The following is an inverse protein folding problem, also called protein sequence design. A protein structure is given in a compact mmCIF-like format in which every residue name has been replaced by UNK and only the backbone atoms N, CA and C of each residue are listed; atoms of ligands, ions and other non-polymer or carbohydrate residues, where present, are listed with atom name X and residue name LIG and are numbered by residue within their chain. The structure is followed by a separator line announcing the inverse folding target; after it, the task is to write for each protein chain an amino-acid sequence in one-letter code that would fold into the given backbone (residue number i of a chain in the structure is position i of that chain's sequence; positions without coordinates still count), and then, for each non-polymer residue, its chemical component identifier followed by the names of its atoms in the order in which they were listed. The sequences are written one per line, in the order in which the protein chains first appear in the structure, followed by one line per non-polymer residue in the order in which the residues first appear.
data_IF_752522783910
#
_entry.id   IF_752522783910
#
_cell.length_a   1.000
_cell.length_b   1.000
_cell.length_c   1.000
_cell.angle_alpha   90.00
_cell.angle_beta   90.00
_cell.angle_gamma   90.00
#
_symmetry.space_group_name_H-M   'P 1'
#
loop_
_entity.id
_entity.type
_entity.pdbx_description
1 polymer ?
#
# COMPACT_ATOMS: atom_id res chain seq x y z
N UNK A 1 16.14 -10.96 -22.77
CA UNK A 1 16.87 -11.77 -21.86
C UNK A 1 17.96 -11.65 -21.46
N UNK A 2 18.57 -11.14 -19.89
CA UNK A 2 19.55 -11.01 -19.52
C UNK A 2 19.07 -10.67 -18.15
N UNK A 3 18.83 -11.08 -17.29
CA UNK A 3 18.95 -11.21 -15.83
C UNK A 3 20.47 -11.10 -15.42
N UNK A 4 20.14 -10.02 -14.71
CA UNK A 4 21.49 -9.34 -13.86
C UNK A 4 21.17 -10.03 -12.57
N UNK A 5 21.36 -10.76 -11.70
CA UNK A 5 21.52 -11.52 -10.42
C UNK A 5 22.83 -10.99 -10.01
N UNK A 6 22.69 -9.42 -9.21
CA UNK A 6 23.98 -9.52 -8.71
C UNK A 6 23.84 -9.75 -6.89
N UNK A 7 24.65 -10.69 -7.08
CA UNK A 7 24.82 -11.12 -5.29
C UNK A 7 25.83 -9.74 -5.13
N UNK A 8 25.40 -9.28 -4.03
CA UNK A 8 25.83 -8.37 -3.21
C UNK A 8 26.13 -9.58 -1.87
N UNK A 9 27.63 -9.63 -1.45
CA UNK A 9 28.13 -10.36 -0.23
C UNK A 9 28.01 -9.81 0.73
N UNK A 10 26.96 -10.39 1.92
CA UNK A 10 27.35 -9.73 3.17
C UNK A 10 28.81 -9.57 3.86
N UNK A 11 28.47 -8.43 4.58
CA UNK A 11 30.28 -8.35 5.48
C UNK A 11 29.72 -8.94 6.47
N UNK A 12 30.34 -9.81 7.43
CA UNK A 12 30.61 -10.60 8.38
C UNK A 12 31.12 -10.45 9.43
N UNK A 13 30.51 -9.57 10.98
CA UNK A 13 31.11 -9.43 11.82
C UNK A 13 31.06 -10.48 12.80
N UNK A 14 32.06 -11.16 13.28
CA UNK A 14 32.34 -12.12 14.54
C UNK A 14 32.98 -11.04 15.32
N UNK A 15 32.39 -11.46 16.64
CA UNK A 15 32.94 -10.73 17.97
C UNK A 15 32.77 -11.72 18.72
N UNK A 16 34.53 -12.49 18.62
CA UNK A 16 34.77 -13.41 19.80
C UNK A 16 34.96 -13.06 21.22
N UNK A 17 33.99 -13.53 21.90
CA UNK A 17 33.60 -13.45 23.52
C UNK A 17 34.74 -15.14 24.16
N UNK A 18 36.03 -14.52 24.57
CA UNK A 18 36.25 -15.86 25.37
C UNK A 18 36.13 -15.92 26.62
N UNK A 19 35.77 -17.18 26.95
CA UNK A 19 35.30 -17.75 28.45
C UNK A 19 36.15 -18.88 28.26
N UNK A 20 36.97 -19.55 29.25
CA UNK A 20 37.48 -20.37 29.52
C UNK A 20 36.19 -21.55 30.69
N UNK A 21 35.56 -22.14 29.68
CA UNK A 21 35.24 -23.39 30.18
C UNK A 21 34.45 -23.87 29.38
N UNK A 22 34.31 -25.46 29.00
CA UNK A 22 33.60 -26.02 28.23
C UNK A 22 32.41 -26.28 28.47
N UNK A 23 31.53 -25.17 27.72
CA UNK A 23 30.38 -25.09 27.27
C UNK A 23 29.80 -25.64 25.63
N UNK A 24 29.31 -26.66 25.41
CA UNK A 24 28.85 -26.72 24.16
C UNK A 24 27.78 -25.11 23.69
N UNK A 25 28.91 -24.41 23.45
CA UNK A 25 28.04 -22.70 22.99
C UNK A 25 27.11 -22.95 21.28
N UNK A 26 25.83 -23.85 21.61
CA UNK A 26 25.41 -23.41 20.57
C UNK A 26 25.81 -21.76 19.71
N UNK A 27 26.21 -21.68 18.85
CA UNK A 27 25.91 -20.67 17.85
C UNK A 27 25.02 -20.42 17.40
N UNK A 28 23.69 -19.79 17.94
CA UNK A 28 22.70 -19.30 17.05
C UNK A 28 22.69 -17.92 16.20
N UNK A 29 23.54 -18.19 15.14
CA UNK A 29 23.81 -17.36 14.20
C UNK A 29 22.24 -16.80 14.02
N UNK A 30 21.94 -15.57 14.31
CA UNK A 30 20.99 -14.97 14.11
C UNK A 30 21.48 -14.04 12.99
N UNK A 31 20.74 -14.77 11.49
CA UNK A 31 20.71 -14.17 10.16
C UNK A 31 19.56 -13.07 10.16
N UNK A 32 20.64 -11.63 10.54
CA UNK A 32 19.71 -9.90 10.88
C UNK A 32 18.87 -10.84 9.50
N UNK A 33 17.92 -10.25 8.93
CA UNK A 33 17.34 -11.07 7.54
C UNK A 33 17.12 -9.61 6.43
N UNK A 34 18.08 -9.34 5.54
CA UNK A 34 18.61 -8.94 4.90
C UNK A 34 17.79 -9.03 3.34
N UNK A 35 17.27 -7.87 3.69
CA UNK A 35 16.58 -7.39 2.83
C UNK A 35 15.68 -8.12 1.51
N UNK A 36 14.48 -8.84 2.12
CA UNK A 36 13.69 -9.33 1.58
C UNK A 36 12.53 -8.65 1.06
N UNK A 37 12.40 -8.41 -0.18
CA UNK A 37 11.45 -7.36 -0.97
C UNK A 37 10.50 -8.34 -1.07
N UNK A 38 9.25 -7.42 -1.13
CA UNK A 38 8.52 -8.17 -1.91
C UNK A 38 7.75 -7.48 -3.51
N UNK A 39 8.40 -8.09 -4.43
CA UNK A 39 8.15 -7.67 -5.84
C UNK A 39 6.86 -8.01 -5.81
N UNK A 40 5.91 -7.31 -6.68
CA UNK A 40 4.66 -7.34 -7.65
C UNK A 40 4.74 -7.70 -8.98
N UNK A 41 4.86 -9.20 -9.20
CA UNK A 41 5.25 -9.73 -10.39
C UNK A 41 4.16 -9.91 -11.53
N UNK A 42 3.07 -9.73 -11.47
CA UNK A 42 2.19 -9.29 -12.41
C UNK A 42 0.96 -8.85 -11.74
N UNK A 43 0.17 -8.20 -12.70
CA UNK A 43 -1.36 -7.92 -12.61
C UNK A 43 -2.53 -8.30 -13.98
N UNK A 44 -2.80 -9.06 -13.33
CA UNK A 44 -3.53 -9.39 -14.56
C UNK A 44 -5.51 -9.06 -14.32
N UNK A 45 -5.61 -8.27 -15.32
CA UNK A 45 -6.89 -7.73 -15.12
C UNK A 45 -8.07 -8.31 -16.62
N UNK A 46 -9.25 -8.23 -15.84
CA UNK A 46 -10.52 -8.92 -16.32
C UNK A 46 -11.70 -7.86 -16.96
N UNK A 47 -12.03 -7.77 -17.72
CA UNK A 47 -13.02 -6.96 -17.97
C UNK A 47 -12.29 -5.40 -18.44
N UNK A 48 -11.32 -5.14 -19.31
CA UNK A 48 -10.11 -4.80 -19.48
C UNK A 48 -10.95 -3.22 -20.01
N UNK A 49 -9.93 -2.28 -19.33
CA UNK A 49 -10.31 -0.71 -19.58
C UNK A 49 -8.51 -0.49 -20.86
N UNK A 50 -8.96 1.15 -21.20
CA UNK A 50 -8.00 1.40 -22.30
C UNK A 50 -6.26 1.06 -21.93
N UNK A 51 -6.21 1.81 -20.43
CA UNK A 51 -4.95 1.71 -19.93
C UNK A 51 -4.57 0.75 -18.93
N UNK A 52 -3.54 0.18 -19.47
CA UNK A 52 -3.16 -1.15 -18.89
C UNK A 52 -2.90 -0.43 -17.29
N UNK A 53 -2.78 -0.99 -16.01
CA UNK A 53 -1.69 -1.21 -14.62
C UNK A 53 -0.34 -0.96 -15.01
N UNK A 54 0.54 -0.36 -14.10
CA UNK A 54 1.50 0.13 -13.92
C UNK A 54 1.91 -0.56 -12.64
N UNK A 55 3.02 -1.35 -12.67
CA UNK A 55 3.56 -1.99 -11.41
C UNK A 55 5.06 -1.04 -11.08
N UNK A 56 4.96 -0.37 -9.82
CA UNK A 56 6.15 0.25 -9.67
C UNK A 56 6.90 -0.33 -8.40
N UNK A 57 8.09 -0.73 -8.88
CA UNK A 57 8.94 -0.76 -8.02
C UNK A 57 10.49 0.06 -7.63
N UNK A 58 11.11 -0.30 -6.35
CA UNK A 58 11.98 0.41 -5.95
C UNK A 58 13.17 0.57 -6.98
N UNK A 59 13.39 2.18 -7.21
CA UNK A 59 14.52 2.25 -8.15
C UNK A 59 14.00 1.95 -9.65
N UNK A 60 12.95 1.61 -10.54
CA UNK A 60 12.43 1.37 -11.11
C UNK A 60 12.78 2.13 -12.36
N UNK A 61 13.52 2.55 -13.74
CA UNK A 61 13.84 3.37 -14.52
C UNK A 61 12.52 4.27 -15.20
N UNK A 62 12.76 5.57 -14.74
CA UNK A 62 11.70 7.01 -15.04
C UNK A 62 11.55 8.06 -14.18
N UNK A 63 11.13 9.36 -14.41
CA UNK A 63 11.21 10.01 -13.46
C UNK A 63 10.04 10.08 -11.91
N UNK A 64 9.37 9.18 -12.08
CA UNK A 64 8.27 8.52 -11.12
C UNK A 64 8.83 6.77 -10.33
N UNK A 65 9.91 6.90 -11.09
CA UNK A 65 10.73 5.24 -10.32
C UNK A 65 10.75 5.29 -9.17
N UNK A 66 9.95 5.90 -8.23
CA UNK A 66 10.31 5.63 -6.94
C UNK A 66 9.50 4.61 -6.39
N UNK A 67 10.03 3.72 -5.41
CA UNK A 67 8.88 2.96 -4.53
C UNK A 67 7.52 3.89 -4.04
N UNK A 68 6.82 2.84 -3.42
CA UNK A 68 5.39 4.24 -3.03
C UNK A 68 6.18 5.03 -1.94
N UNK A 69 5.64 6.38 -1.83
CA UNK A 69 6.77 7.39 -1.14
C UNK A 69 5.44 8.78 -1.41
N UNK A 70 6.17 9.76 -0.68
CA UNK A 70 5.65 11.13 -1.41
C UNK A 70 5.54 11.78 -2.82
N UNK A 71 4.08 12.36 -2.90
CA UNK A 71 4.22 12.60 -4.55
C UNK A 71 4.37 12.02 -5.68
N UNK A 72 4.57 10.28 -5.52
CA UNK A 72 4.20 9.36 -6.69
C UNK A 72 3.36 9.42 -7.37
N UNK A 73 3.31 9.42 -8.49
CA UNK A 73 1.54 8.98 -8.93
C UNK A 73 0.47 8.11 -8.53
N UNK A 74 -0.38 8.11 -8.12
CA UNK A 74 -1.27 7.15 -7.82
C UNK A 74 -2.19 6.05 -8.32
N UNK A 75 -2.29 6.73 -9.81
CA UNK A 75 -3.23 6.40 -10.90
C UNK A 75 -2.04 6.62 -12.10
N UNK A 76 -2.33 5.60 -13.17
CA UNK A 76 -1.70 5.33 -14.71
C UNK A 76 -2.18 6.15 -15.73
N UNK A 77 -3.38 6.71 -15.63
CA UNK A 77 -3.82 8.14 -16.45
C UNK A 77 -3.82 8.87 -15.53
N UNK A 78 -3.89 9.30 -14.64
CA UNK A 78 -3.80 10.78 -14.05
C UNK A 78 -2.57 11.07 -13.31
N UNK A 79 -2.55 12.35 -13.33
CA UNK A 79 -1.75 13.32 -12.53
C UNK A 79 -1.81 13.08 -10.82
N UNK A 80 -2.61 12.07 -10.23
CA UNK A 80 -3.02 12.24 -8.91
C UNK A 80 -1.57 11.49 -8.69
N UNK A 81 -1.49 12.17 -6.87
CA UNK A 81 0.05 11.62 -6.29
C UNK A 81 -0.55 11.16 -4.42
N UNK A 82 0.38 9.99 -4.54
CA UNK A 82 0.09 10.01 -2.82
C UNK A 82 1.03 10.90 -2.15
N UNK A 83 0.79 11.22 -1.39
CA UNK A 83 1.13 12.10 -0.13
C UNK A 83 0.52 11.75 1.34
N UNK A 84 1.09 12.41 2.38
CA UNK A 84 0.93 12.58 3.94
C UNK A 84 -0.35 13.12 4.20
N UNK A 85 -1.29 12.65 5.17
CA UNK A 85 -2.26 13.10 5.23
C UNK A 85 -2.77 14.40 6.08
N UNK A 86 -3.22 15.13 5.94
CA UNK A 86 -3.61 15.88 6.40
C UNK A 86 -5.07 16.11 7.30
N UNK A 87 -5.01 16.63 8.52
CA UNK A 87 -5.84 16.38 9.26
C UNK A 87 -6.18 17.68 10.45
N UNK A 88 -7.85 17.86 10.93
CA UNK A 88 -7.96 19.21 11.50
C UNK A 88 -7.35 18.71 12.80
N UNK A 89 -6.69 19.87 13.57
CA UNK A 89 -6.04 20.07 14.86
C UNK A 89 -6.93 19.54 15.69
N UNK A 90 -8.22 20.13 15.61
CA UNK A 90 -8.93 20.03 16.74
C UNK A 90 -9.83 19.15 16.99
N UNK A 91 -10.20 18.09 15.74
CA UNK A 91 -10.88 17.53 15.79
C UNK A 91 -10.18 16.25 15.65
N UNK A 92 -9.23 16.21 15.07
CA UNK A 92 -8.14 14.71 14.48
C UNK A 92 -8.62 14.14 13.48
N UNK A 93 -10.08 14.49 12.69
CA UNK A 93 -10.33 14.05 11.33
C UNK A 93 -9.16 14.53 10.28
N UNK A 94 -9.88 13.64 9.39
CA UNK A 94 -8.76 14.03 8.03
C UNK A 94 -9.82 15.06 7.55
N UNK A 95 -9.37 16.32 7.15
CA UNK A 95 -9.26 17.71 6.51
C UNK A 95 -8.45 18.40 5.26
N UNK A 96 -8.74 18.86 4.10
CA UNK A 96 -8.12 19.58 3.35
C UNK A 96 -7.88 20.75 3.84
N UNK A 97 -8.57 21.55 4.48
CA UNK A 97 -8.06 22.53 4.91
C UNK A 97 -7.15 22.30 6.46
N UNK A 98 -7.05 21.43 6.63
CA UNK A 98 -6.65 20.64 7.82
C UNK A 98 -4.55 21.60 8.19
N UNK A 99 -4.24 21.78 9.04
CA UNK A 99 -2.83 21.83 9.72
C UNK A 99 -2.13 21.24 10.21
N UNK A 100 -2.43 20.23 11.11
CA UNK A 100 -1.68 18.87 11.42
C UNK A 100 -1.79 17.31 10.42
N UNK A 101 -0.33 17.70 9.88
CA UNK A 101 -0.20 16.97 8.93
C UNK A 101 0.94 15.50 9.65
N UNK A 102 0.36 14.10 8.56
CA UNK A 102 1.11 13.41 9.51
C UNK A 102 1.56 12.82 7.88
N UNK A 103 2.79 12.53 7.37
CA UNK A 103 3.73 11.60 6.63
C UNK A 103 3.29 10.68 6.16
N UNK A 104 3.58 9.94 4.89
CA UNK A 104 2.99 8.43 4.51
C UNK A 104 3.20 7.68 5.80
N UNK A 105 2.66 6.19 5.90
CA UNK A 105 2.56 5.23 7.05
C UNK A 105 4.07 4.77 6.21
N UNK A 106 4.64 4.94 7.49
CA UNK A 106 6.27 3.71 7.20
C UNK A 106 6.42 2.83 6.93
N UNK A 107 5.20 1.80 6.97
CA UNK A 107 5.23 1.09 6.13
C UNK A 107 4.52 0.95 5.21
N UNK A 108 4.46 1.70 4.17
CA UNK A 108 3.95 1.55 2.78
C UNK A 108 5.12 2.00 2.14
N UNK A 109 6.14 2.90 2.79
CA UNK A 109 6.99 4.06 1.72
C UNK A 109 8.01 2.88 1.98
N UNK A 110 8.69 2.60 0.29
CA UNK A 110 9.11 1.96 -0.10
C UNK A 110 8.68 0.44 -0.75
N UNK A 111 7.49 0.77 -0.30
CA UNK A 111 6.98 -1.14 -0.69
C UNK A 111 6.56 -0.95 -2.61
N UNK A 112 6.67 -2.32 -2.86
CA UNK A 112 5.98 -2.11 -4.65
C UNK A 112 5.00 -1.79 -4.32
N UNK A 113 4.09 -1.09 -5.98
CA UNK A 113 2.61 -0.78 -5.47
C UNK A 113 2.34 -0.72 -6.89
N UNK A 114 0.79 -1.12 -7.07
CA UNK A 114 0.04 -1.02 -8.67
C UNK A 114 -0.63 0.61 -8.83
N UNK A 115 -0.44 1.23 -10.14
CA UNK A 115 -0.87 2.55 -10.37
C UNK A 115 -1.96 1.49 -11.36
N UNK A 116 -3.44 1.77 -10.76
CA UNK A 116 -4.23 1.01 -11.82
C UNK A 116 -5.04 2.09 -12.75
N UNK A 117 -5.64 2.18 -13.58
CA UNK A 117 -6.25 3.18 -14.48
C UNK A 117 -7.78 3.51 -13.37
N UNK A 118 -7.71 5.02 -13.33
CA UNK A 118 -8.60 5.80 -12.14
C UNK A 118 -10.11 5.30 -13.88
N UNK A 119 -9.84 5.12 -14.62
CA UNK A 119 -10.85 4.96 -15.80
C UNK A 119 -11.13 3.85 -15.63
N UNK A 120 -10.79 2.70 -14.85
CA UNK A 120 -11.20 1.40 -14.32
C UNK A 120 -12.57 1.38 -13.43
N UNK A 121 -13.18 2.27 -13.15
CA UNK A 121 -14.10 2.72 -12.24
C UNK A 121 -15.76 2.47 -13.24
N UNK A 122 -14.93 3.09 -14.66
CA UNK A 122 -16.85 3.03 -15.23
C UNK A 122 -17.25 1.10 -15.65
N UNK A 123 -15.92 0.19 -15.72
CA UNK A 123 -16.29 -1.04 -15.56
C UNK A 123 -16.85 -1.73 -14.54
N UNK A 124 -17.60 -2.37 -14.64
CA UNK A 124 -18.89 -2.83 -13.31
C UNK A 124 -18.33 -4.20 -13.02
N UNK A 125 -17.51 -4.93 -14.33
CA UNK A 125 -17.13 -5.90 -13.48
C UNK A 125 -15.50 -6.21 -13.85
N UNK A 126 -14.94 -4.95 -13.78
CA UNK A 126 -13.46 -4.98 -13.63
C UNK A 126 -12.64 -5.84 -12.38
N UNK A 127 -11.80 -6.49 -12.55
CA UNK A 127 -10.75 -6.97 -11.47
C UNK A 127 -9.82 -7.63 -11.95
N UNK A 128 -8.76 -7.45 -10.91
CA UNK A 128 -7.71 -6.97 -10.87
C UNK A 128 -6.54 -8.31 -10.19
N UNK A 129 -6.03 -9.37 -10.99
CA UNK A 129 -5.15 -10.10 -9.82
C UNK A 129 -3.74 -9.84 -9.43
N UNK A 130 -3.44 -9.05 -8.77
CA UNK A 130 -2.04 -8.69 -8.23
C UNK A 130 -1.13 -9.93 -7.68
N UNK A 131 -0.06 -9.93 -8.09
CA UNK A 131 0.75 -11.65 -7.75
C UNK A 131 2.07 -11.00 -7.42
N UNK A 132 2.47 -11.14 -5.87
CA UNK A 132 3.61 -11.26 -5.57
C UNK A 132 4.52 -12.20 -5.62
N UNK A 133 6.28 -12.00 -5.99
CA UNK A 133 7.41 -13.11 -5.49
C UNK A 133 7.49 -13.98 -4.34
N UNK A 134 6.73 -13.38 -3.19
CA UNK A 134 7.17 -14.10 -1.83
C UNK A 134 5.26 -13.79 -1.54
N UNK A 135 5.30 -14.60 -0.10
CA UNK A 135 4.21 -14.30 0.50
C UNK A 135 4.44 -12.84 1.29
N UNK A 136 3.03 -12.07 0.88
CA UNK A 136 3.31 -10.54 1.44
C UNK A 136 2.02 -10.24 2.17
N UNK A 137 2.24 -9.08 2.91
CA UNK A 137 1.07 -8.61 3.30
C UNK A 137 0.78 -6.95 2.50
N UNK A 138 -0.63 -7.90 1.52
CA UNK A 138 -0.70 -6.54 0.75
C UNK A 138 -1.81 -5.64 1.50
N UNK A 139 -1.66 -4.10 1.32
CA UNK A 139 -2.40 -3.10 1.60
C UNK A 139 -3.02 -2.61 0.62
N UNK A 140 -4.20 -2.18 0.91
CA UNK A 140 -5.15 -1.73 -0.01
C UNK A 140 -5.49 -0.46 0.01
N UNK A 141 -5.41 0.47 -0.57
CA UNK A 141 -5.77 2.27 -0.19
C UNK A 141 -7.15 1.97 -1.35
N UNK A 142 -8.91 2.43 -0.59
CA UNK A 142 -9.62 2.89 -0.72
C UNK A 142 -10.12 4.74 -0.63
N UNK A 143 -10.37 5.06 -1.60
CA UNK A 143 -11.17 6.69 -1.71
C UNK A 143 -11.90 6.70 -0.91
N UNK A 144 -12.14 7.70 0.41
CA UNK A 144 -12.88 7.71 1.09
C UNK A 144 -14.39 8.66 0.51
N UNK A 145 -14.44 9.09 -1.07
CA UNK A 145 -15.32 9.11 -1.32
C UNK A 145 -16.37 8.17 -1.76
N UNK A 146 -15.67 6.98 -2.25
CA UNK A 146 -16.26 5.62 -2.80
C UNK A 146 -17.34 4.99 -1.85
N UNK A 147 -18.59 5.13 -2.04
CA UNK A 147 -19.74 4.88 -1.35
C UNK A 147 -19.82 5.48 0.58
N UNK A 148 -19.12 6.77 0.60
CA UNK A 148 -19.05 7.54 1.78
C UNK A 148 -20.55 8.54 2.01
N UNK A 149 -20.54 8.93 3.28
CA UNK A 149 -21.77 9.70 3.53
C UNK A 149 -21.62 10.65 2.84
N UNK A 150 -21.12 11.41 1.97
CA UNK A 150 -21.48 12.74 1.31
C UNK A 150 -22.18 12.25 -0.26
N UNK A 151 -22.43 10.91 -0.46
CA UNK A 151 -22.72 10.28 -1.45
C UNK A 151 -22.40 11.11 -2.87
N UNK A 152 -21.50 11.47 -3.14
CA UNK A 152 -20.36 12.11 -4.29
C UNK A 152 -19.23 11.79 -4.58
N UNK A 153 -18.63 11.52 -5.13
CA UNK A 153 -17.33 11.49 -6.15
C UNK A 153 -16.29 12.73 -6.05
N UNK A 154 -17.31 13.91 -5.78
CA UNK A 154 -16.51 15.43 -6.39
C UNK A 154 -16.17 16.15 -4.72
N UNK A 155 -16.61 15.56 -3.70
CA UNK A 155 -16.43 16.39 -2.36
C UNK A 155 -15.45 15.15 -1.49
N UNK A 156 -14.55 15.83 -0.83
CA UNK A 156 -13.76 15.05 0.02
C UNK A 156 -14.58 14.27 1.58
N UNK A 157 -14.60 12.94 1.61
CA UNK A 157 -14.97 12.68 2.64
C UNK A 157 -14.29 12.30 4.17
N UNK A 158 -14.34 12.96 5.44
CA UNK A 158 -13.82 12.49 6.61
C UNK A 158 -13.96 11.18 7.40
N UNK A 159 -14.28 10.77 6.63
CA UNK A 159 -14.52 8.96 6.85
C UNK A 159 -14.03 7.98 6.02
N UNK A 160 -14.13 6.92 6.91
CA UNK A 160 -14.07 5.57 5.60
C UNK A 160 -15.20 5.66 4.69
N UNK A 161 -14.86 4.60 3.56
CA UNK A 161 -15.87 4.15 2.94
C UNK A 161 -16.67 3.31 3.57
N UNK A 162 -18.02 3.40 3.05
CA UNK A 162 -19.63 2.66 3.75
C UNK A 162 -18.59 0.96 3.13
N UNK A 163 -18.35 -0.48 4.14
CA UNK A 163 -18.37 -1.06 3.33
C UNK A 163 -19.52 -2.65 3.27
N UNK A 164 -20.17 -2.54 1.95
CA UNK A 164 -20.99 -2.92 1.78
C UNK A 164 -21.64 -2.32 -0.03
N UNK A 165 -22.13 -3.56 -0.31
CA UNK A 165 -22.96 -3.35 -1.97
C UNK A 165 -21.66 -3.86 -2.78
N UNK A 166 -21.17 -2.23 -3.64
CA UNK A 166 -20.00 -2.63 -4.61
C UNK A 166 -18.36 -3.09 -3.99
N UNK A 167 -18.66 -2.03 -2.25
CA UNK A 167 -17.42 -2.47 -1.95
C UNK A 167 -17.72 -4.09 -0.91
N UNK A 168 -18.19 -5.09 -0.80
CA UNK A 168 -18.50 -6.20 -0.25
C UNK A 168 -17.42 -7.06 -0.72
N UNK A 169 -16.86 -6.81 -1.54
CA UNK A 169 -16.15 -8.29 -1.40
C UNK A 169 -14.49 -7.67 -0.78
N UNK A 170 -14.38 -6.28 -0.15
CA UNK A 170 -13.21 -5.78 0.90
C UNK A 170 -13.87 -6.92 2.11
N UNK A 171 -15.04 -7.09 1.99
CA UNK A 171 -15.36 -7.75 3.58
C UNK A 171 -15.06 -9.31 2.97
N UNK A 172 -15.41 -9.71 2.20
CA UNK A 172 -15.90 -11.17 1.58
C UNK A 172 -14.28 -11.64 1.85
N UNK A 173 -13.61 -10.78 0.83
CA UNK A 173 -11.76 -11.39 0.79
C UNK A 173 -11.22 -11.14 1.97
N UNK A 174 -11.65 -10.85 3.01
CA UNK A 174 -10.66 -10.50 4.62
C UNK A 174 -9.85 -9.41 4.21
N UNK A 175 -9.94 -8.19 4.01
CA UNK A 175 -9.72 -7.18 3.92
C UNK A 175 -9.45 -6.40 5.47
N UNK A 176 -8.91 -6.18 5.97
CA UNK A 176 -9.34 -5.45 7.74
C UNK A 176 -8.47 -3.95 7.39
N UNK A 177 -9.74 -3.42 8.48
CA UNK A 177 -9.04 -1.56 8.33
C UNK A 177 -7.11 -1.57 9.25
N UNK A 178 -6.23 -1.18 8.92
CA UNK A 178 -5.47 -0.67 9.66
C UNK A 178 -5.61 0.64 10.49
N UNK A 179 -5.04 -0.17 11.88
CA UNK A 179 -5.16 1.33 13.02
C UNK A 179 -3.71 0.95 13.57
N UNK A 180 -2.51 1.86 13.16
CA UNK A 180 -1.76 1.28 13.70
C UNK A 180 -1.14 2.70 14.69
N UNK A 181 -2.34 3.54 15.13
CA UNK A 181 -2.48 4.82 16.29
C UNK A 181 -1.88 6.22 15.37
N UNK A 182 -1.25 6.20 13.80
CA UNK A 182 -0.20 6.81 13.61
C UNK A 182 -1.18 8.17 12.85
N UNK A 183 -2.52 8.27 13.07
CA UNK A 183 -3.54 9.18 12.87
C UNK A 183 -4.42 9.35 14.27
N UNK A 184 -4.23 11.08 14.29
CA UNK A 184 -4.89 11.36 15.46
C UNK A 184 -5.86 10.91 16.15
N UNK A 185 -6.17 10.99 17.14
CA UNK A 185 -7.31 10.43 18.18
C UNK A 185 -7.73 8.95 18.24
N UNK A 186 -6.70 8.47 17.78
CA UNK A 186 -6.65 6.65 17.61
C UNK A 186 -7.55 6.17 16.63
N UNK A 187 -7.62 7.36 15.72
CA UNK A 187 -8.37 7.19 14.16
C UNK A 187 -7.64 6.10 13.42
N UNK A 188 -8.08 4.79 12.57
CA UNK A 188 -7.51 4.56 11.93
C UNK A 188 -6.54 5.21 10.63
N UNK A 189 -5.56 4.59 10.15
CA UNK A 189 -4.59 4.74 9.18
C UNK A 189 -5.25 5.64 8.22
N UNK A 190 -4.59 7.09 7.37
CA UNK A 190 -5.36 7.51 6.56
C UNK A 190 -3.59 7.69 5.85
N UNK A 191 -4.05 7.75 4.33
CA UNK A 191 -3.03 8.45 2.77
C UNK A 191 -3.49 9.68 2.28
N UNK A 192 -3.09 10.58 2.26
CA UNK A 192 -3.63 12.09 1.69
C UNK A 192 -3.89 11.92 0.04
N UNK A 193 -4.76 12.00 -1.13
CA UNK A 193 -4.07 12.17 -2.55
C UNK A 193 -4.13 13.67 -2.90
N UNK A 194 -3.40 14.02 -3.56
CA UNK A 194 -3.33 15.00 -4.46
C UNK A 194 -3.92 14.62 -6.01
N UNK A 195 -4.90 15.52 -6.00
CA UNK A 195 -5.61 15.29 -6.97
C UNK A 195 -5.32 15.99 -8.14
N UNK A 196 -4.50 17.38 -8.59
CA UNK A 196 -3.99 18.17 -8.99
C UNK A 196 -2.89 17.66 -9.51
N UNK A 197 -1.93 17.17 -8.77
CA UNK A 197 -0.60 16.26 -8.52
C UNK A 197 0.17 17.50 -8.60
N UNK A 198 0.30 18.78 -7.91
CA UNK A 198 0.91 19.88 -7.74
C UNK A 198 1.50 20.27 -6.65
N UNK A 199 1.19 19.28 -5.82
CA UNK A 199 1.65 19.06 -4.44
C UNK A 199 3.11 18.93 -4.33
N UNK A 200 3.90 19.77 -3.37
CA UNK A 200 5.49 18.30 -3.22
C UNK A 200 5.67 18.92 -1.42
N UNK A 201 6.02 17.70 -0.88
CA UNK A 201 6.01 17.27 0.07
C UNK A 201 4.77 16.98 0.64
N UNK A 202 5.26 16.55 2.00
CA UNK A 202 3.73 15.55 2.91
C UNK A 202 2.81 17.11 3.20
N UNK A 203 1.53 16.49 2.90
CA UNK A 203 0.08 17.05 3.30
C UNK A 203 0.06 18.43 2.48
N UNK A 204 0.65 18.76 1.06
CA UNK A 204 0.67 19.83 0.11
C UNK A 204 -0.65 19.54 -0.80
N UNK A 205 -1.02 20.24 -1.36
CA UNK A 205 -2.22 19.51 -2.38
C UNK A 205 -3.12 18.80 -2.23
N UNK A 206 -3.30 18.53 -0.64
CA UNK A 206 -4.59 17.07 -0.18
C UNK A 206 -5.78 17.71 -1.03
N UNK A 207 -6.27 17.25 -1.86
CA UNK A 207 -7.60 17.59 -1.69
C UNK A 207 -8.71 16.07 -1.68
N UNK A 208 -8.00 14.88 -1.13
CA UNK A 208 -8.96 13.88 -1.01
C UNK A 208 -8.02 12.49 0.38
N UNK A 209 -8.80 11.23 0.26
CA UNK A 209 -7.94 10.74 1.31
C UNK A 209 -8.33 9.53 1.28
N UNK A 210 -7.34 8.11 1.29
CA UNK A 210 -7.32 6.97 1.37
C UNK A 210 -7.42 6.44 2.67
N UNK A 211 -8.68 5.54 3.08
CA UNK A 211 -8.49 4.39 3.69
C UNK A 211 -7.82 3.60 3.72
N UNK A 212 -6.78 3.42 4.58
CA UNK A 212 -5.75 2.11 4.73
C UNK A 212 -6.60 0.56 4.70
N UNK A 213 -6.34 -0.40 3.96
CA UNK A 213 -6.74 -1.86 4.26
C UNK A 213 -5.36 -2.82 4.44
N UNK A 214 -5.34 -3.96 4.61
CA UNK A 214 -4.28 -4.86 4.80
C UNK A 214 -5.14 -6.05 4.56
N UNK A 215 -4.89 -7.20 3.75
CA UNK A 215 -5.42 -8.12 3.05
C UNK A 215 -4.83 -9.09 4.77
N UNK A 216 -5.44 -9.95 5.04
CA UNK A 216 -5.70 -10.67 7.20
C UNK A 216 -4.79 -11.43 7.02
N UNK A 217 -3.62 -11.72 6.05
CA UNK A 217 -3.29 -13.16 6.03
C UNK A 217 -2.23 -12.55 5.20
N UNK A 218 -0.57 -13.06 5.28
CA UNK A 218 0.11 -13.28 4.48
C UNK A 218 -0.29 -14.02 2.82
N UNK A 219 -0.28 -13.38 1.76
CA UNK A 219 -0.28 -14.11 0.65
C UNK A 219 0.65 -13.36 -0.61
N UNK A 220 0.32 -14.57 -1.33
CA UNK A 220 1.53 -14.58 -2.84
C UNK A 220 0.24 -13.66 -3.56
N UNK A 221 -0.92 -13.92 -3.71
CA UNK A 221 -1.75 -12.58 -4.78
C UNK A 221 -3.00 -12.34 -3.93
N UNK A 222 -3.80 -11.38 -4.18
CA UNK A 222 -4.60 -10.54 -3.91
C UNK A 222 -5.72 -10.40 -5.16
N UNK A 223 -6.76 -10.09 -5.01
CA UNK A 223 -7.95 -9.58 -6.08
C UNK A 223 -8.35 -8.54 -5.72
N UNK A 224 -8.36 -7.55 -6.59
CA UNK A 224 -8.95 -5.91 -6.41
C UNK A 224 -10.14 -6.23 -7.62
N UNK A 225 -11.47 -5.66 -7.03
CA UNK A 225 -12.85 -5.64 -7.61
C UNK A 225 -13.28 -4.41 -8.21
N UNK A 226 -14.07 -4.23 -8.94
CA UNK A 226 -14.86 -2.90 -9.37
C UNK A 226 -15.59 -2.24 -8.36
N UNK A 227 -16.05 -1.22 -8.14
CA UNK A 227 -16.03 -0.90 -6.82
C UNK A 227 -17.75 -0.95 -6.81
N UNK A 228 -18.35 -0.56 -8.05
CA UNK A 228 -19.68 -0.99 -8.00
C UNK A 228 -20.66 0.64 -8.25
N UNK A 229 -19.51 1.33 -8.26
CA UNK A 229 -20.01 2.82 -8.10
C UNK A 229 -20.27 3.78 -9.79
N UNK A 230 -20.81 4.42 -9.96
CA UNK A 230 -20.87 5.03 -11.68
C UNK A 230 -19.67 6.33 -11.61
N UNK A 231 -19.36 6.61 -10.48
CA UNK A 231 -18.01 7.01 -10.00
C UNK A 231 -16.83 6.34 -8.87
N UNK A 232 -16.02 5.45 -9.81
CA UNK A 232 -14.28 5.84 -8.91
C UNK A 232 -14.08 4.43 -9.07
N UNK A 233 -12.59 4.36 -8.96
CA UNK A 233 -12.05 3.16 -9.23
C UNK A 233 -10.65 4.00 -8.83
N UNK A 234 -10.48 4.30 -7.30
CA UNK A 234 -9.28 4.79 -6.79
C UNK A 234 -9.12 4.40 -5.78
N UNK A 235 -8.48 3.18 -6.48
CA UNK A 235 -7.76 2.05 -5.31
C UNK A 235 -5.98 2.17 -5.58
N UNK A 236 -5.48 1.82 -4.83
CA UNK A 236 -4.16 1.52 -5.01
C UNK A 236 -3.69 0.60 -4.46
N UNK A 237 -2.73 -0.74 -5.16
CA UNK A 237 -2.66 -1.84 -4.00
C UNK A 237 -0.89 -1.85 -3.85
N UNK A 238 -0.42 -1.89 -2.48
CA UNK A 238 0.89 -2.03 -2.49
C UNK A 238 0.78 -3.41 -1.43
N UNK A 239 2.14 -3.77 -1.85
CA UNK A 239 2.83 -4.89 -1.27
C UNK A 239 4.02 -4.81 0.04
N UNK A 240 4.37 -5.55 0.87
CA UNK A 240 5.05 -5.37 1.62
C UNK A 240 5.70 -6.75 2.15
N UNK A 241 6.58 -7.32 2.41
CA UNK A 241 7.14 -8.70 2.37
C UNK A 241 6.34 -8.92 3.68
N UNK A 242 5.77 -10.19 4.24
CA UNK A 242 5.45 -10.38 5.15
C UNK A 242 6.19 -11.03 6.34
N UNK A 243 6.33 -10.85 7.68
CA UNK A 243 6.68 -10.95 8.70
C UNK A 243 7.00 -12.21 8.54
N UNK A 244 8.10 -12.71 8.84
CA UNK A 244 8.58 -14.43 9.12
C UNK A 244 7.71 -15.21 10.25
N UNK A 245 7.36 -14.16 10.81
CA UNK A 245 6.17 -14.83 12.23
C UNK A 245 4.96 -15.13 12.14
N UNK A 246 4.37 -14.74 10.59
CA UNK A 246 3.26 -14.42 10.23
C UNK A 246 2.98 -15.42 8.57
N UNK A 247 3.95 -15.96 8.92
CA UNK A 247 3.93 -17.40 7.74
C UNK A 247 3.54 -18.80 8.52
N UNK A 248 2.20 -19.30 8.12
CA UNK A 248 1.53 -20.48 9.08
C UNK A 248 2.42 -21.77 8.94
N UNK A 249 3.15 -22.42 9.94
CA UNK A 249 3.41 -23.52 9.76
C UNK A 249 3.06 -24.70 8.38
N UNK A 250 3.67 -24.51 7.47
CA UNK A 250 3.53 -25.69 6.54
C UNK A 250 3.37 -27.13 7.73
N UNK A 251 2.01 -27.50 7.40
CA UNK A 251 1.95 -28.85 7.87
C UNK A 251 2.80 -30.05 7.22
N UNK A 252 3.23 -30.68 7.28
CA UNK A 252 4.63 -31.38 6.65
C UNK A 252 4.14 -33.48 6.90
#
# INVERSE_FOLDING_TARGET
MRSSNRLVSPAIFAKTFATTSSVNVYLAVFLSPSWLTANIISVEEQNITPDTPAIIEPGGEGADGLAFAEDVLAFNDRAHQHNGAIFNETTGVPDKEGTLIIDLPAYLVGADYVRFANDARDNADYSATVTADVPSTFYLLLDNRINGPAGNSSSPNTTDPDLGGGLQWVLDDAWERVNTGISPGGLPDYVGLDESGNGFGPGVGINQFFAVYRYARAATSVTVRNQGFADGSMTSVAAVPADSAAIAPIDL
#
